data_IF_149981338675
#
_entry.id   IF_149981338675
#
_cell.length_a   1.000
_cell.length_b   1.000
_cell.length_c   1.000
_cell.angle_alpha   90.00
_cell.angle_beta   90.00
_cell.angle_gamma   90.00
#
_symmetry.space_group_name_H-M   'P 1'
#
loop_
_entity.id
_entity.type
_entity.pdbx_description
1 polymer ?
#
# COMPACT_ATOMS: atom_id res chain seq x y z
N UNK A 1 -0.20 8.42 -5.67
CA UNK A 1 0.21 7.43 -6.34
C UNK A 1 -0.83 6.24 -6.47
N UNK A 2 -1.13 5.95 -7.54
CA UNK A 2 -2.22 4.66 -7.63
C UNK A 2 -1.49 2.97 -7.60
N UNK A 3 -2.30 2.27 -6.91
CA UNK A 3 -2.56 0.68 -6.32
C UNK A 3 -2.96 0.04 -7.36
N UNK A 4 -3.78 0.16 -8.15
CA UNK A 4 -4.00 -0.41 -9.40
C UNK A 4 -4.08 0.89 -10.76
N UNK A 5 -4.20 0.39 -11.86
CA UNK A 5 -4.81 0.87 -13.02
C UNK A 5 -6.38 0.94 -13.41
N UNK A 6 -6.58 2.52 -14.34
CA UNK A 6 -8.46 2.48 -14.25
C UNK A 6 -8.55 1.22 -15.36
N UNK A 7 -7.27 0.89 -16.17
CA UNK A 7 -8.30 -0.25 -17.44
C UNK A 7 -8.50 -1.55 -16.58
N UNK A 8 -7.92 -1.73 -15.50
CA UNK A 8 -8.22 -3.14 -14.56
C UNK A 8 -9.56 -3.30 -14.04
N UNK A 9 -9.51 -2.01 -13.23
CA UNK A 9 -11.08 -2.06 -12.88
C UNK A 9 -12.24 -1.84 -13.64
N UNK A 10 -12.37 -1.07 -14.77
CA UNK A 10 -12.92 -1.27 -15.22
C UNK A 10 -13.47 -2.68 -16.55
N UNK A 11 -12.53 -3.54 -16.23
CA UNK A 11 -12.44 -4.84 -16.54
C UNK A 11 -13.19 -5.73 -15.69
N UNK A 12 -12.73 -5.80 -14.60
CA UNK A 12 -13.80 -6.42 -13.07
C UNK A 12 -14.96 -5.76 -13.48
N UNK A 13 -15.46 -4.35 -13.34
CA UNK A 13 -16.82 -4.17 -13.81
C UNK A 13 -17.54 -4.04 -15.00
N UNK A 14 -17.33 -4.75 -15.72
CA UNK A 14 -17.63 -5.10 -16.95
C UNK A 14 -18.09 -3.44 -17.83
N UNK A 15 -17.31 -2.72 -17.36
CA UNK A 15 -17.87 -1.47 -18.00
C UNK A 15 -16.67 -1.02 -19.47
N UNK A 16 -17.70 -0.59 -20.53
CA UNK A 16 -16.29 -0.26 -21.85
C UNK A 16 -16.35 1.10 -22.18
N UNK A 17 -17.60 1.99 -21.49
CA UNK A 17 -17.98 3.72 -21.80
C UNK A 17 -17.06 4.34 -20.84
N UNK A 18 -16.77 5.43 -20.71
CA UNK A 18 -16.03 6.65 -20.17
C UNK A 18 -16.86 7.32 -18.71
N UNK A 19 -18.27 6.77 -18.76
CA UNK A 19 -19.36 7.61 -18.42
C UNK A 19 -18.61 8.16 -16.86
N UNK A 20 -17.76 6.78 -16.23
CA UNK A 20 -17.52 6.67 -14.72
C UNK A 20 -16.32 7.21 -14.48
N UNK A 21 -15.56 7.03 -15.69
CA UNK A 21 -13.83 7.55 -15.51
C UNK A 21 -13.61 8.47 -14.70
N UNK A 22 -13.91 9.40 -14.73
CA UNK A 22 -13.53 10.73 -14.09
C UNK A 22 -13.54 10.15 -12.60
N UNK A 23 -14.90 9.74 -12.41
CA UNK A 23 -15.01 9.05 -10.31
C UNK A 23 -14.25 7.69 -10.28
N UNK A 24 -14.16 6.78 -11.05
CA UNK A 24 -12.87 6.10 -10.96
C UNK A 24 -11.55 6.25 -10.52
N UNK A 25 -11.07 7.10 -11.53
CA UNK A 25 -9.75 8.10 -11.27
C UNK A 25 -9.78 8.71 -10.16
N UNK A 26 -10.67 9.25 -9.72
CA UNK A 26 -10.92 9.85 -8.19
C UNK A 26 -10.67 8.80 -7.07
N UNK A 27 -11.53 7.56 -7.07
CA UNK A 27 -11.56 6.72 -5.92
C UNK A 27 -10.53 5.98 -5.97
N UNK A 28 -9.64 5.50 -7.20
CA UNK A 28 -8.66 4.59 -7.75
C UNK A 28 -7.38 5.75 -6.54
N UNK A 29 -7.49 6.95 -6.52
CA UNK A 29 -6.72 7.61 -5.65
C UNK A 29 -6.59 7.56 -4.46
N UNK A 30 -8.32 7.79 -3.96
CA UNK A 30 -8.48 8.04 -2.78
C UNK A 30 -8.49 7.06 -2.19
N UNK A 31 -8.66 5.58 -2.91
CA UNK A 31 -8.65 4.56 -2.10
C UNK A 31 -7.23 3.81 -1.94
N UNK A 32 -6.40 4.31 -2.90
CA UNK A 32 -5.01 3.46 -2.70
C UNK A 32 -4.34 4.45 -1.84
N UNK A 33 -4.75 5.86 -1.22
CA UNK A 33 -4.15 6.72 -0.41
C UNK A 33 -4.85 5.89 1.25
N UNK A 34 -6.32 5.90 1.25
CA UNK A 34 -6.74 4.81 2.45
C UNK A 34 -6.05 3.72 2.79
N UNK A 35 -5.42 2.82 2.05
CA UNK A 35 -4.77 1.83 2.43
C UNK A 35 -3.58 1.93 2.63
N UNK A 36 -2.60 2.64 2.07
CA UNK A 36 -1.21 3.29 2.32
C UNK A 36 -1.57 3.76 4.08
N UNK A 37 -2.71 4.58 4.56
CA UNK A 37 -2.43 5.24 5.54
C UNK A 37 -3.52 4.04 6.52
N UNK A 38 -4.30 3.22 6.06
CA UNK A 38 -4.35 2.04 7.17
C UNK A 38 -3.24 0.80 7.64
N UNK A 39 -2.35 0.61 6.59
CA UNK A 39 -1.16 -0.17 6.87
C UNK A 39 0.32 0.60 7.20
N UNK A 40 -0.51 2.37 7.60
CA UNK A 40 0.77 2.79 7.60
C UNK A 40 1.88 2.69 7.07
N UNK A 41 1.85 2.93 5.85
CA UNK A 41 3.13 1.98 5.14
C UNK A 41 2.83 3.00 3.91
N UNK A 42 3.93 3.25 2.85
CA UNK A 42 4.21 3.90 1.37
C UNK A 42 4.55 2.77 0.86
N UNK A 43 3.49 2.21 -0.48
CA UNK A 43 3.93 0.77 -0.89
C UNK A 43 4.78 1.27 -2.29
N UNK A 44 5.05 2.39 -2.73
CA UNK A 44 5.39 2.88 -3.86
C UNK A 44 6.96 2.64 -3.67
N UNK A 45 7.94 2.77 -4.44
CA UNK A 45 9.31 2.32 -4.61
C UNK A 45 9.68 3.79 -4.77
N UNK A 46 11.18 4.29 -3.51
CA UNK A 46 11.06 5.10 -4.02
C UNK A 46 12.92 5.30 -3.16
N UNK A 47 13.96 5.35 -3.74
CA UNK A 47 15.19 6.32 -2.88
C UNK A 47 14.75 7.33 -1.72
N UNK A 48 15.03 6.92 -0.72
CA UNK A 48 14.67 7.87 0.59
C UNK A 48 15.95 7.87 1.63
N UNK A 49 15.80 8.60 2.28
CA UNK A 49 16.55 8.70 3.58
C UNK A 49 15.93 9.09 4.46
N UNK A 50 15.76 8.46 5.68
CA UNK A 50 14.99 8.51 6.71
C UNK A 50 15.99 8.45 8.38
N UNK A 51 15.39 9.15 8.51
CA UNK A 51 16.13 9.92 10.17
C UNK A 51 15.43 9.45 11.12
N UNK A 52 15.48 8.16 12.17
CA UNK A 52 15.09 7.93 13.44
C UNK A 52 15.72 8.34 14.33
N UNK A 53 15.00 8.76 15.82
CA UNK A 53 16.00 8.63 16.84
C UNK A 53 15.51 7.65 17.72
N UNK A 54 16.68 7.22 17.98
CA UNK A 54 16.44 5.56 18.91
C UNK A 54 17.12 6.32 20.45
N UNK A 55 15.33 6.23 21.24
CA UNK A 55 15.15 6.92 22.61
C UNK A 55 15.96 5.82 23.43
N UNK A 56 15.81 4.41 23.46
CA UNK A 56 15.84 3.01 23.65
C UNK A 56 17.16 2.38 23.27
N UNK A 57 17.99 1.69 23.46
CA UNK A 57 18.92 0.61 22.39
C UNK A 57 17.66 -0.26 22.07
N UNK A 58 18.05 0.04 20.52
CA UNK A 58 17.00 -1.55 20.34
C UNK A 58 17.44 -2.53 19.15
N UNK A 59 17.16 -3.35 19.36
CA UNK A 59 17.93 -4.99 18.80
C UNK A 59 17.55 -4.25 17.32
N UNK A 60 16.58 -3.68 16.77
CA UNK A 60 15.47 -4.04 14.95
C UNK A 60 15.51 -2.35 15.10
N UNK A 61 15.25 -2.13 14.21
CA UNK A 61 14.66 -0.50 13.55
C UNK A 61 14.02 -1.32 11.63
N UNK A 62 12.67 -0.87 11.99
CA UNK A 62 11.88 -0.99 10.56
C UNK A 62 11.90 0.17 9.98
N UNK A 63 12.30 -0.06 8.20
CA UNK A 63 12.31 1.08 7.36
C UNK A 63 10.68 1.26 7.37
N UNK A 64 10.52 2.45 6.78
CA UNK A 64 9.06 2.78 6.60
C UNK A 64 8.46 2.30 4.83
N UNK A 65 9.70 1.65 3.81
CA UNK A 65 9.40 1.24 2.66
C UNK A 65 10.24 -0.16 2.55
N UNK A 66 9.84 -1.13 2.31
CA UNK A 66 10.05 -2.12 1.91
C UNK A 66 9.13 -3.13 0.95
N UNK A 67 10.06 -4.07 0.04
CA UNK A 67 10.72 -4.71 0.34
C UNK A 67 12.00 -3.68 -0.20
N UNK A 68 12.88 -3.84 0.52
CA UNK A 68 14.57 -2.70 0.27
C UNK A 68 15.44 -3.69 -1.04
N UNK A 69 15.53 -2.65 -1.81
CA UNK A 69 16.24 -3.52 -3.31
C UNK A 69 17.59 -3.11 -2.50
N UNK A 70 18.22 -4.81 -2.37
CA UNK A 70 19.11 -5.21 -1.80
C UNK A 70 20.52 -4.73 -3.07
N UNK A 71 20.08 -4.88 -4.47
CA UNK A 71 21.23 -4.26 -5.39
C UNK A 71 21.33 -3.05 -5.47
N UNK A 72 20.97 -2.15 -4.61
CA UNK A 72 21.09 -0.56 -4.97
C UNK A 72 22.20 -0.79 -3.21
N UNK A 73 22.67 0.67 -3.49
CA UNK A 73 23.45 1.49 -2.20
C UNK A 73 22.58 1.28 -1.04
N UNK A 74 22.35 0.60 0.57
CA UNK A 74 22.12 1.35 1.25
C UNK A 74 23.50 1.69 2.60
N UNK A 75 23.31 2.55 2.60
CA UNK A 75 24.02 3.22 3.65
C UNK A 75 23.22 3.46 5.17
N UNK A 76 24.05 3.66 6.46
CA UNK A 76 23.24 3.93 7.78
C UNK A 76 24.44 4.57 8.05
N UNK A 77 24.24 6.15 8.84
CA UNK A 77 24.69 6.48 9.36
C UNK A 77 24.60 7.10 10.88
N UNK A 78 25.28 7.00 11.96
CA UNK A 78 25.21 7.51 13.21
C UNK A 78 25.05 9.13 12.96
N UNK A 79 23.87 9.84 13.42
CA UNK A 79 23.97 11.54 12.63
C UNK A 79 24.48 12.38 13.89
N UNK A 80 24.72 11.96 15.16
CA UNK A 80 25.40 12.98 15.71
C UNK A 80 26.76 13.22 15.50
N UNK A 81 27.83 12.53 14.67
CA UNK A 81 29.20 12.47 14.00
C UNK A 81 28.95 12.29 12.70
N UNK A 82 28.27 12.05 11.99
CA UNK A 82 28.16 11.36 10.46
C UNK A 82 29.20 10.55 10.23
N UNK A 83 29.08 9.25 11.49
CA UNK A 83 29.89 7.98 11.20
C UNK A 83 28.95 6.64 10.61
N UNK A 84 29.76 6.47 9.91
CA UNK A 84 29.01 5.51 9.03
C UNK A 84 29.31 4.41 9.37
N UNK A 85 27.99 3.26 9.58
CA UNK A 85 28.02 1.87 9.96
C UNK A 85 28.83 1.08 8.91
N UNK A 86 29.56 -0.04 9.00
CA UNK A 86 30.17 -0.59 8.41
C UNK A 86 28.41 -1.92 7.92
N UNK A 87 28.83 -2.09 6.72
CA UNK A 87 27.75 -3.25 6.38
C UNK A 87 27.75 -4.40 7.31
N UNK A 88 28.75 -5.20 7.58
CA UNK A 88 28.97 -5.97 8.59
C UNK A 88 28.33 -6.07 9.91
N UNK A 89 28.24 -4.89 10.16
CA UNK A 89 27.64 -4.72 11.66
C UNK A 89 26.08 -4.71 12.00
N UNK A 90 25.54 -4.67 10.74
CA UNK A 90 24.26 -5.48 10.89
C UNK A 90 23.99 -6.22 9.61
N UNK A 91 22.44 -7.07 9.85
CA UNK A 91 21.86 -7.50 9.16
C UNK A 91 20.38 -6.75 8.14
N UNK A 92 20.16 -6.86 7.20
CA UNK A 92 19.28 -6.44 6.45
C UNK A 92 18.55 -7.71 6.20
N UNK A 93 17.05 -7.52 6.33
CA UNK A 93 15.75 -8.60 6.02
C UNK A 93 15.37 -7.61 5.23
N UNK A 94 15.71 -7.69 3.80
CA UNK A 94 15.03 -7.06 2.25
C UNK A 94 13.50 -7.08 2.34
N UNK A 95 13.00 -8.35 2.58
CA UNK A 95 11.48 -8.49 2.44
C UNK A 95 10.66 -7.97 3.57
N UNK A 96 11.38 -7.73 4.47
CA UNK A 96 10.69 -7.35 5.82
C UNK A 96 11.28 -5.68 6.02
N UNK A 97 11.85 -5.22 5.66
CA UNK A 97 12.39 -4.04 5.84
C UNK A 97 13.07 -3.70 7.44
N UNK A 98 13.67 -4.72 8.10
CA UNK A 98 13.97 -4.56 8.86
C UNK A 98 15.98 -4.68 8.97
N UNK A 99 16.34 -3.86 9.40
CA UNK A 99 17.76 -3.68 10.11
C UNK A 99 18.16 -4.04 11.02
N UNK A 100 18.64 -5.32 11.59
CA UNK A 100 19.05 -5.66 12.93
C UNK A 100 20.56 -5.66 12.70
N UNK A 101 20.99 -4.90 14.25
CA UNK A 101 22.63 -4.83 14.28
C UNK A 101 23.27 -5.92 15.06
N UNK A 102 24.42 -5.82 15.33
CA UNK A 102 24.51 -7.63 15.74
C UNK A 102 24.54 -7.00 17.37
N UNK A 103 24.05 -6.47 18.01
CA UNK A 103 24.17 -6.12 18.97
C UNK A 103 23.03 -5.38 19.34
N UNK A 104 22.79 -3.61 19.36
CA UNK A 104 21.68 -3.07 19.16
C UNK A 104 22.41 -2.01 18.69
N UNK A 105 21.30 -1.05 18.48
CA UNK A 105 21.31 0.36 17.93
C UNK A 105 21.50 1.34 19.40
N UNK A 106 22.77 2.37 19.30
CA UNK A 106 22.65 3.02 20.53
C UNK A 106 21.59 3.86 20.50
N UNK A 107 21.19 4.25 21.55
CA UNK A 107 19.99 5.88 21.65
C UNK A 107 21.07 6.93 21.16
N UNK A 108 20.79 7.22 20.04
CA UNK A 108 21.36 8.66 19.12
C UNK A 108 20.47 8.27 17.72
N UNK A 109 20.75 9.30 17.25
CA UNK A 109 19.83 9.24 15.65
C UNK A 109 20.46 8.71 14.71
N UNK A 110 19.52 7.87 13.90
CA UNK A 110 20.30 7.32 13.35
C UNK A 110 19.76 7.54 11.39
N UNK A 111 20.18 7.66 10.54
CA UNK A 111 20.20 7.73 9.23
C UNK A 111 20.36 6.81 8.54
N UNK A 112 19.38 6.58 7.68
CA UNK A 112 19.58 5.51 6.81
C UNK A 112 18.90 5.74 5.30
N UNK A 113 19.82 5.61 4.43
CA UNK A 113 19.69 6.04 2.72
C UNK A 113 19.53 4.72 2.27
N UNK A 114 18.54 4.38 1.72
CA UNK A 114 18.60 3.37 0.70
C UNK A 114 17.14 3.31 -0.22
N UNK A 115 16.85 2.47 -1.33
CA UNK A 115 15.39 1.67 -1.79
C UNK A 115 14.93 1.01 -1.71
N UNK A 116 13.40 1.33 -1.50
CA UNK A 116 12.63 0.03 -1.16
C UNK A 116 11.16 0.36 -1.56
N UNK A 117 10.39 -0.32 -1.71
CA UNK A 117 8.74 -0.44 -1.84
C UNK A 117 8.58 -1.09 -3.27
N UNK A 118 7.62 -1.26 -3.85
CA UNK A 118 7.39 -1.93 -5.06
C UNK A 118 7.08 -1.46 -6.04
N UNK A 119 7.20 -1.75 -7.36
CA UNK A 119 7.07 -1.20 -8.59
C UNK A 119 5.58 -1.40 -8.56
N UNK A 120 5.00 -0.67 -8.84
CA UNK A 120 3.53 -0.27 -9.36
C UNK A 120 2.88 -0.44 -10.17
N UNK A 121 2.17 -0.85 -10.72
CA UNK A 121 0.78 -1.52 -11.80
C UNK A 121 1.18 -0.60 -13.06
N UNK A 122 1.33 0.19 -12.51
CA UNK A 122 1.83 1.38 -13.99
C UNK A 122 3.68 1.59 -14.61
N UNK A 123 4.05 0.72 -13.70
CA UNK A 123 5.49 0.28 -14.44
C UNK A 123 5.62 -1.25 -15.06
N UNK A 124 6.65 -1.15 -15.85
CA UNK A 124 6.62 -2.45 -16.93
C UNK A 124 6.96 -3.48 -15.90
N UNK A 125 8.05 -2.88 -14.68
CA UNK A 125 8.68 -4.56 -13.56
C UNK A 125 7.55 -4.35 -12.57
N UNK A 126 6.38 -4.69 -12.74
CA UNK A 126 5.23 -4.25 -11.61
C UNK A 126 5.16 -5.52 -10.92
N UNK A 127 5.66 -5.66 -9.62
CA UNK A 127 6.35 -6.32 -8.58
C UNK A 127 5.15 -6.53 -6.97
N UNK A 128 4.00 -5.52 -6.89
CA UNK A 128 3.03 -5.72 -6.13
C UNK A 128 2.07 -6.46 -6.04
N UNK A 129 2.06 -7.15 -4.89
CA UNK A 129 1.95 -8.66 -4.46
C UNK A 129 0.10 -8.11 -5.01
N UNK A 130 -0.06 -8.98 -5.82
CA UNK A 130 -1.73 -9.38 -6.79
C UNK A 130 -2.82 -9.12 -5.85
N UNK A 131 -2.44 -9.78 -4.17
CA UNK A 131 -3.37 -9.81 -3.15
C UNK A 131 -3.60 -8.22 -2.88
N UNK A 132 -2.69 -7.45 -3.25
CA UNK A 132 -2.33 -5.53 -2.22
C UNK A 132 -3.52 -5.06 -3.42
N UNK A 133 -3.55 -5.66 -4.58
CA UNK A 133 -3.67 -4.71 -5.53
C UNK A 133 -5.33 -4.90 -6.09
N UNK A 134 -6.06 -6.21 -5.55
CA UNK A 134 -7.30 -6.85 -5.67
C UNK A 134 -7.84 -6.38 -4.38
N UNK A 135 -7.05 -6.16 -3.46
CA UNK A 135 -8.29 -5.76 -2.17
C UNK A 135 -8.51 -4.10 -2.43
N UNK A 136 -7.74 -3.43 -3.48
CA UNK A 136 -8.06 -1.88 -3.56
C UNK A 136 -8.93 -1.81 -4.71
N UNK A 137 -8.68 -2.81 -5.34
CA UNK A 137 -9.92 -3.30 -6.74
C UNK A 137 -11.60 -3.22 -5.73
N UNK A 138 -11.18 -4.50 -4.87
CA UNK A 138 -12.24 -4.88 -4.31
C UNK A 138 -13.29 -3.72 -3.58
N UNK A 139 -12.53 -2.95 -3.41
CA UNK A 139 -13.07 -1.39 -2.22
C UNK A 139 -13.14 -0.55 -3.03
N UNK A 140 -12.79 -0.34 -4.45
CA UNK A 140 -13.61 0.47 -5.27
C UNK A 140 -14.22 0.00 -5.86
N UNK A 141 -14.60 -1.41 -6.10
CA UNK A 141 -16.21 -1.79 -6.74
C UNK A 141 -16.89 -2.17 -6.32
N UNK A 142 -17.01 -2.51 -4.45
CA UNK A 142 -17.85 -1.84 -3.22
C UNK A 142 -17.96 -0.48 -3.32
N UNK A 143 -17.10 0.70 -3.65
CA UNK A 143 -17.54 1.83 -3.40
C UNK A 143 -18.56 2.37 -4.88
N UNK A 144 -18.26 1.63 -5.80
CA UNK A 144 -18.95 1.60 -7.20
C UNK A 144 -20.09 1.37 -7.29
N UNK A 145 -20.32 0.60 -6.40
CA UNK A 145 -22.02 -0.54 -6.27
C UNK A 145 -23.03 0.26 -5.62
N UNK A 146 -21.97 1.08 -4.69
CA UNK A 146 -23.15 2.10 -3.43
C UNK A 146 -23.54 3.43 -4.36
N UNK A 147 -22.32 3.83 -5.10
CA UNK A 147 -22.62 5.41 -6.07
C UNK A 147 -23.80 4.64 -6.89
N UNK A 148 -23.56 3.62 -7.54
CA UNK A 148 -24.14 4.18 -9.20
C UNK A 148 -25.64 3.43 -8.56
N UNK A 149 -25.93 2.39 -7.72
CA UNK A 149 -27.02 1.64 -7.72
C UNK A 149 -28.37 2.81 -7.14
N UNK A 150 -28.09 3.78 -6.60
CA UNK A 150 -28.60 4.48 -5.99
C UNK A 150 -29.46 3.67 -4.78
N UNK A 151 -29.06 2.57 -4.47
CA UNK A 151 -29.52 1.67 -3.62
C UNK A 151 -29.94 2.29 -2.02
N UNK A 152 -31.22 2.36 -1.52
CA UNK A 152 -31.96 2.53 -0.95
C UNK A 152 -31.23 1.84 0.31
N UNK A 153 -30.60 1.71 1.70
CA UNK A 153 -29.69 0.93 2.45
C UNK A 153 -30.45 0.44 3.08
N UNK A 154 -31.99 1.16 3.04
CA UNK A 154 -33.05 0.45 4.18
C UNK A 154 -34.10 -0.52 3.45
N UNK A 155 -34.01 -0.95 1.94
CA UNK A 155 -34.68 -1.58 1.04
C UNK A 155 -34.54 -3.06 1.13
N UNK A 156 -35.39 -3.68 2.28
CA UNK A 156 -35.49 -5.16 2.50
C UNK A 156 -36.17 -6.42 1.06
N UNK A 157 -36.77 -5.60 0.45
CA UNK A 157 -37.18 -6.29 -0.37
C UNK A 157 -38.00 -5.81 -1.68
N UNK A 158 -37.65 -5.87 -2.51
CA UNK A 158 -38.47 -5.42 -4.15
C UNK A 158 -39.47 -6.59 -4.60
N UNK A 159 -40.72 -5.89 -4.70
CA UNK A 159 -41.60 -6.98 -5.20
C UNK A 159 -42.53 -6.39 -6.59
N UNK A 160 -41.94 -6.74 -8.11
CA UNK A 160 -42.29 -6.50 -8.87
C UNK A 160 -43.73 -7.39 -9.39
N UNK A 161 -44.47 -7.23 -9.12
CA UNK A 161 -45.37 -8.38 -9.55
C UNK A 161 -45.65 -9.04 -11.22
N UNK A 162 -45.36 -10.24 -11.20
CA UNK A 162 -45.27 -10.73 -12.19
C UNK A 162 -43.88 -10.79 -13.55
N UNK A 163 -42.69 -9.86 -12.88
CA UNK A 163 -41.97 -9.56 -13.17
C UNK A 163 -40.64 -10.09 -12.50
N UNK A 164 -40.55 -9.71 -11.24
CA UNK A 164 -39.38 -10.10 -10.44
C UNK A 164 -39.49 -10.35 -8.97
N UNK A 165 -39.06 -10.92 -8.16
CA UNK A 165 -39.03 -11.25 -6.61
C UNK A 165 -37.73 -11.34 -6.35
N UNK A 166 -37.04 -10.49 -5.84
CA UNK A 166 -35.72 -10.29 -5.42
C UNK A 166 -35.58 -10.42 -3.90
N UNK A 167 -35.15 -11.40 -2.81
CA UNK A 167 -35.04 -11.29 -1.79
C UNK A 167 -33.36 -11.24 -1.27
N UNK A 168 -32.99 -9.82 -1.00
CA UNK A 168 -31.41 -10.36 0.01
C UNK A 168 -31.48 -11.04 1.02
N UNK A 169 -30.38 -11.45 1.67
CA UNK A 169 -29.39 -12.63 2.47
C UNK A 169 -29.08 -11.13 3.41
N UNK A 170 -29.74 -10.62 4.35
CA UNK A 170 -29.18 -10.01 5.67
C UNK A 170 -28.62 -11.55 6.48
N UNK A 171 -27.33 -10.55 6.65
CA UNK A 171 -26.29 -11.07 7.16
C UNK A 171 -26.55 -12.10 8.87
N UNK A 172 -25.34 -13.02 8.61
CA UNK A 172 -25.57 -13.66 9.97
C UNK A 172 -24.48 -13.22 10.55
#
# INVERSE_FOLDING_TARGET
MTLTLLATVKTELQISDTSADTWLASQITAVSEQVESYCNRIFARAAVTETRQIETPSSRLVLSRYPVDSSQSLSVVYGDDDTAVASTDYRLWAADGILQPDSCWPSCILTVSYTGGYYLPDSEDRDLPHDLEQAVIDLIVRRYYRWASKRDPMLRSEAVPDVLSVSYVDGL
#
